data_IF_476535097064
#
_entry.id   IF_476535097064
#
_cell.length_a   1.000
_cell.length_b   1.000
_cell.length_c   1.000
_cell.angle_alpha   90.00
_cell.angle_beta   90.00
_cell.angle_gamma   90.00
#
_symmetry.space_group_name_H-M   'P 1'
#
loop_
_entity.id
_entity.type
_entity.pdbx_description
1 polymer ?
#
# COMPACT_ATOMS: atom_id res chain seq x y z
N UNK A 1 14.18 12.45 17.14
CA UNK A 1 13.81 11.79 15.96
C UNK A 1 12.56 11.17 15.45
N UNK A 2 11.28 11.94 15.85
CA UNK A 2 9.58 11.36 15.91
C UNK A 2 9.27 10.81 14.27
N UNK A 3 10.00 11.00 12.79
CA UNK A 3 9.44 10.84 11.36
C UNK A 3 9.40 9.45 11.32
N UNK A 4 10.16 8.37 11.87
CA UNK A 4 10.83 7.08 11.43
C UNK A 4 10.25 6.17 12.30
N UNK A 5 9.07 6.40 12.99
CA UNK A 5 8.24 5.18 13.53
C UNK A 5 7.58 4.69 12.79
N UNK A 6 6.79 5.32 11.98
CA UNK A 6 5.68 4.86 11.20
C UNK A 6 6.59 3.99 9.93
N UNK A 7 7.53 4.23 9.33
CA UNK A 7 8.04 3.30 8.29
C UNK A 7 8.46 1.77 8.42
N UNK A 8 8.44 1.48 9.76
CA UNK A 8 8.78 0.29 10.30
C UNK A 8 7.09 -0.60 10.25
N UNK A 9 6.15 -0.13 10.09
CA UNK A 9 5.03 -0.87 10.65
C UNK A 9 5.35 -2.44 9.55
N UNK A 10 5.10 -2.19 8.20
CA UNK A 10 5.26 -3.53 7.80
C UNK A 10 6.84 -4.06 8.12
N UNK A 11 7.98 -3.78 8.06
CA UNK A 11 8.90 -4.23 8.62
C UNK A 11 8.82 -5.04 9.71
N UNK A 12 8.19 -4.83 10.61
CA UNK A 12 7.85 -5.26 11.93
C UNK A 12 6.76 -6.94 11.89
N UNK A 13 5.92 -6.51 10.77
CA UNK A 13 4.85 -7.49 10.57
C UNK A 13 5.28 -8.18 9.44
N UNK A 14 6.70 -8.71 9.10
CA UNK A 14 7.11 -9.39 7.93
C UNK A 14 7.10 -9.52 6.40
N UNK A 15 5.77 -8.15 6.08
CA UNK A 15 5.43 -7.82 5.14
C UNK A 15 6.04 -6.76 3.85
N UNK A 16 6.15 -7.48 3.09
CA UNK A 16 7.46 -7.18 1.53
C UNK A 16 6.77 -5.93 1.34
N UNK A 17 7.54 -4.41 1.20
CA UNK A 17 7.12 -3.15 0.91
C UNK A 17 7.87 -2.30 -0.08
N UNK A 18 7.82 -1.58 -0.98
CA UNK A 18 8.80 -0.34 -1.29
C UNK A 18 9.16 0.67 -0.50
N UNK A 19 10.04 0.27 -0.07
CA UNK A 19 10.67 0.96 1.53
C UNK A 19 10.48 2.63 1.17
N UNK A 20 9.37 3.08 1.84
CA UNK A 20 8.96 4.89 2.02
C UNK A 20 9.99 5.17 2.39
N UNK A 21 10.81 6.53 1.05
CA UNK A 21 11.08 7.98 1.62
C UNK A 21 10.93 8.75 2.28
N UNK A 22 12.20 8.97 3.24
CA UNK A 22 11.76 9.41 5.12
C UNK A 22 10.47 10.88 4.88
N UNK A 23 10.52 11.53 3.28
CA UNK A 23 9.90 12.81 3.78
C UNK A 23 8.79 12.58 2.00
N UNK A 24 8.85 11.44 1.82
CA UNK A 24 8.29 11.19 0.32
C UNK A 24 6.95 10.37 0.61
N UNK A 25 7.45 8.96 1.18
CA UNK A 25 6.62 7.89 1.47
C UNK A 25 6.97 7.12 0.35
N UNK A 26 5.84 6.12 -0.02
CA UNK A 26 6.16 5.06 -0.98
C UNK A 26 5.97 5.61 -2.29
N UNK A 27 5.25 6.91 -2.62
CA UNK A 27 4.83 7.74 -4.04
C UNK A 27 5.88 8.81 -4.43
N UNK A 28 6.93 8.84 -4.78
CA UNK A 28 8.01 9.64 -5.03
C UNK A 28 7.35 10.59 -5.88
N UNK A 29 6.79 10.01 -7.33
CA UNK A 29 6.36 10.83 -8.49
C UNK A 29 5.11 11.47 -7.89
N UNK A 30 4.46 11.37 -7.66
CA UNK A 30 2.85 11.61 -7.34
C UNK A 30 2.84 12.93 -6.44
N UNK A 31 4.24 12.47 -5.42
CA UNK A 31 4.41 13.76 -4.33
C UNK A 31 4.45 15.05 -5.22
N UNK A 32 5.52 14.43 -5.96
CA UNK A 32 6.34 15.66 -7.14
C UNK A 32 5.47 16.06 -8.34
N UNK A 33 4.03 15.46 -8.35
CA UNK A 33 3.13 16.28 -9.59
C UNK A 33 3.75 15.73 -10.75
N UNK A 34 4.46 14.65 -10.93
CA UNK A 34 4.86 14.36 -12.15
C UNK A 34 4.04 12.98 -12.71
N UNK A 35 3.06 12.08 -11.67
CA UNK A 35 2.76 11.54 -12.73
C UNK A 35 1.46 11.12 -11.71
N UNK A 36 0.67 10.14 -12.07
CA UNK A 36 -0.70 10.34 -11.08
C UNK A 36 -0.09 8.84 -10.20
N UNK A 37 -1.39 9.11 -9.27
CA UNK A 37 -1.20 7.79 -8.46
C UNK A 37 -1.00 6.76 -8.64
N UNK A 38 -2.05 6.25 -9.32
CA UNK A 38 -2.65 5.26 -9.97
C UNK A 38 -1.23 4.53 -11.28
N UNK A 39 -0.81 5.23 -12.08
CA UNK A 39 0.49 4.79 -13.05
C UNK A 39 1.46 4.41 -11.83
N UNK A 40 1.57 5.24 -10.66
CA UNK A 40 2.71 4.50 -9.99
C UNK A 40 2.49 3.55 -9.42
N UNK A 41 1.27 3.49 -8.91
CA UNK A 41 0.72 1.64 -8.13
C UNK A 41 0.38 0.85 -9.46
N UNK A 42 0.33 1.28 -10.64
CA UNK A 42 0.49 0.90 -11.59
C UNK A 42 1.90 -0.14 -11.84
N UNK A 43 3.21 1.06 -11.53
CA UNK A 43 4.50 -0.28 -12.03
C UNK A 43 4.64 -0.85 -10.58
N UNK A 44 4.23 -0.56 -9.46
CA UNK A 44 4.35 -1.12 -8.33
C UNK A 44 3.65 -2.36 -8.27
N UNK A 45 2.21 -2.43 -9.13
CA UNK A 45 1.97 -3.84 -9.44
C UNK A 45 2.84 -4.58 -10.12
N UNK A 46 3.26 -4.08 -11.62
CA UNK A 46 4.16 -4.87 -12.47
C UNK A 46 5.23 -5.24 -11.71
N UNK A 47 6.01 -4.73 -10.72
CA UNK A 47 7.14 -5.02 -9.82
C UNK A 47 7.15 -5.75 -9.12
N UNK A 48 5.76 -5.87 -8.26
CA UNK A 48 5.64 -7.07 -7.16
C UNK A 48 4.87 -8.06 -7.60
N UNK A 49 4.08 -8.14 -8.59
CA UNK A 49 2.96 -9.24 -8.90
C UNK A 49 3.44 -10.63 -9.08
N UNK A 50 4.86 -10.82 -9.85
CA UNK A 50 5.37 -12.13 -9.75
C UNK A 50 5.57 -12.41 -8.67
N UNK A 51 6.45 -11.81 -7.58
CA UNK A 51 6.75 -12.33 -6.37
C UNK A 51 5.96 -12.33 -4.87
N UNK A 52 4.88 -11.37 -5.22
CA UNK A 52 4.26 -11.27 -3.72
C UNK A 52 2.95 -11.04 -3.76
N UNK A 53 2.10 -11.65 -3.19
CA UNK A 53 0.57 -11.09 -3.61
C UNK A 53 0.01 -9.79 -2.72
N UNK A 54 1.01 -9.22 -1.81
CA UNK A 54 0.21 -8.08 -1.61
C UNK A 54 1.62 -7.40 -1.18
N UNK A 55 1.70 -6.11 -0.76
CA UNK A 55 2.10 -5.34 -0.74
C UNK A 55 2.30 -4.32 0.39
N UNK A 56 3.02 -4.21 1.38
CA UNK A 56 2.74 -3.29 1.93
C UNK A 56 3.09 -1.78 1.78
N UNK A 57 2.29 -0.46 1.46
CA UNK A 57 2.66 0.92 0.87
C UNK A 57 2.12 1.80 1.97
N UNK A 58 2.48 2.86 1.78
CA UNK A 58 2.11 4.23 3.10
C UNK A 58 1.84 5.19 1.90
N UNK A 59 0.64 5.79 2.42
CA UNK A 59 -0.13 6.64 1.27
C UNK A 59 -0.02 7.85 2.80
N UNK A 60 1.03 9.09 2.57
CA UNK A 60 1.41 10.08 3.30
C UNK A 60 1.38 9.18 4.49
N UNK A 61 1.01 9.29 6.03
CA UNK A 61 1.66 8.41 7.24
C UNK A 61 0.41 7.25 7.34
N UNK A 62 -0.30 7.12 6.52
CA UNK A 62 -1.27 5.78 6.89
C UNK A 62 -0.50 4.46 6.01
N UNK A 63 -0.33 3.31 7.12
CA UNK A 63 -0.27 2.11 6.34
C UNK A 63 -1.36 1.37 5.69
N UNK A 64 -1.24 1.26 4.25
CA UNK A 64 -1.97 0.94 3.54
C UNK A 64 -1.88 -0.64 2.44
N UNK A 65 -2.80 -1.63 3.01
CA UNK A 65 -2.29 -2.78 2.25
C UNK A 65 -2.44 -3.12 0.86
N UNK A 66 -1.66 -3.38 -0.51
CA UNK A 66 -1.98 -2.96 -1.49
C UNK A 66 -1.70 -4.68 -1.91
N UNK A 67 -2.90 -5.06 -2.72
CA UNK A 67 -3.64 -6.38 -3.15
C UNK A 67 -2.81 -6.18 -4.38
N UNK A 68 -1.91 -7.48 -4.87
CA UNK A 68 -1.57 -8.03 -6.34
C UNK A 68 -2.37 -9.30 -6.48
N UNK A 69 -2.42 -9.86 -5.69
CA UNK A 69 -3.11 -11.59 -6.25
C UNK A 69 -5.17 -11.27 -6.49
N UNK A 70 -5.57 -11.41 -7.73
CA UNK A 70 -6.99 -11.35 -7.22
C UNK A 70 -7.49 -12.47 -6.97
N UNK A 71 -7.13 -13.65 -6.46
CA UNK A 71 -7.91 -14.71 -5.64
C UNK A 71 -7.40 -14.08 -4.34
N UNK A 72 -6.72 -13.39 -3.87
CA UNK A 72 -6.89 -12.75 -2.11
C UNK A 72 -7.49 -11.86 -2.10
N UNK A 73 -7.87 -10.59 -3.45
CA UNK A 73 -8.77 -10.12 -3.04
C UNK A 73 -10.02 -10.66 -3.18
N UNK A 74 -10.89 -11.42 -3.94
CA UNK A 74 -11.79 -11.99 -3.98
C UNK A 74 -11.98 -12.76 -2.71
N UNK A 75 -10.95 -13.41 -2.05
CA UNK A 75 -11.48 -13.92 -0.40
C UNK A 75 -11.62 -12.62 0.31
N UNK A 76 -10.97 -11.65 -0.23
CA UNK A 76 -11.37 -10.47 1.16
C UNK A 76 -12.86 -9.82 0.79
N UNK A 77 -13.11 -9.47 -0.53
CA UNK A 77 -14.37 -9.19 -0.70
C UNK A 77 -15.65 -10.41 -0.09
N UNK A 78 -15.00 -11.39 -0.52
CA UNK A 78 -16.19 -12.27 -0.34
C UNK A 78 -16.48 -13.03 1.37
N UNK A 79 -15.00 -13.27 1.85
CA UNK A 79 -15.31 -14.00 2.89
C UNK A 79 -14.87 -13.30 4.29
N UNK A 80 -14.07 -12.42 4.01
CA UNK A 80 -13.65 -11.30 5.08
C UNK A 80 -14.32 -10.28 4.41
N UNK A 81 -15.18 -9.91 4.24
CA UNK A 81 -15.68 -8.40 3.81
C UNK A 81 -16.44 -7.32 5.03
N UNK A 82 -16.93 -8.09 6.23
CA UNK A 82 -16.94 -7.44 7.27
C UNK A 82 -15.73 -7.33 8.23
N UNK A 83 -14.86 -7.36 7.90
CA UNK A 83 -13.09 -6.86 8.46
C UNK A 83 -12.96 -5.77 8.05
N UNK A 84 -13.61 -5.54 6.35
CA UNK A 84 -12.70 -4.77 6.04
C UNK A 84 -13.68 -3.71 5.34
N UNK A 85 -14.63 -3.37 6.42
CA UNK A 85 -15.89 -2.50 6.14
C UNK A 85 -15.75 -1.13 6.11
N UNK A 86 -14.41 -0.88 6.77
CA UNK A 86 -14.09 0.74 6.81
C UNK A 86 -13.30 0.55 5.93
N UNK A 87 -13.41 1.67 4.26
CA UNK A 87 -12.82 1.93 3.23
C UNK A 87 -12.75 3.62 3.45
N UNK A 88 -11.06 3.91 2.39
CA UNK A 88 -11.77 5.57 2.47
C UNK A 88 -12.79 5.50 1.70
N UNK A 89 -13.58 5.39 0.70
CA UNK A 89 -14.93 5.19 0.43
C UNK A 89 -15.68 5.07 1.45
N UNK A 90 -15.50 4.99 2.41
CA UNK A 90 -16.84 5.02 3.05
C UNK A 90 -17.08 6.20 4.36
N UNK A 91 -15.77 7.21 4.30
CA UNK A 91 -15.44 8.39 4.80
C UNK A 91 -15.83 9.91 4.13
N UNK A 92 -16.09 9.37 3.13
CA UNK A 92 -16.78 10.66 2.50
C UNK A 92 -18.49 10.53 2.36
#
# INVERSE_FOLDING_TARGET
VYLRWHFNYWRKRGVCGPQPDLLVGTFPRTSAGQCNLLEELHEIYLRYRVSQKFVGIFTARAPKLFICDPKLALQILTQHFKSFRDNESSQW
#
